data_IF_682573503905
#
_entry.id   IF_682573503905
#
_cell.length_a   1.000
_cell.length_b   1.000
_cell.length_c   1.000
_cell.angle_alpha   90.00
_cell.angle_beta   90.00
_cell.angle_gamma   90.00
#
_symmetry.space_group_name_H-M   'P 1'
#
loop_
_entity.id
_entity.type
_entity.pdbx_description
1 polymer ?
#
# COMPACT_ATOMS: atom_id res chain seq x y z
N UNK A 1 6.42 7.98 11.60
CA UNK A 1 6.50 7.69 12.92
C UNK A 1 7.81 6.95 13.52
N UNK A 2 8.63 8.18 14.83
CA UNK A 2 10.35 7.24 15.21
C UNK A 2 9.52 6.09 16.40
N UNK A 3 10.51 5.42 15.42
CA UNK A 3 10.11 4.04 16.12
C UNK A 3 10.23 3.57 17.58
N UNK A 4 11.73 4.60 17.73
CA UNK A 4 12.04 4.68 19.31
C UNK A 4 11.68 5.36 20.05
N UNK A 5 10.64 6.16 19.70
CA UNK A 5 9.58 6.85 20.65
C UNK A 5 8.84 6.02 20.96
N UNK A 6 8.25 5.67 20.12
CA UNK A 6 7.38 4.48 20.80
C UNK A 6 7.73 3.15 21.71
N UNK A 7 8.84 2.85 21.34
CA UNK A 7 9.53 1.66 22.30
C UNK A 7 9.76 2.47 23.56
N UNK A 8 9.87 4.21 23.99
CA UNK A 8 9.91 4.84 24.98
C UNK A 8 8.78 4.70 25.99
N UNK A 9 7.85 4.96 24.90
CA UNK A 9 6.43 5.15 25.82
C UNK A 9 5.48 4.13 26.20
N UNK A 10 5.94 3.04 25.58
CA UNK A 10 4.44 2.07 24.95
C UNK A 10 5.55 0.60 25.25
N UNK A 11 6.92 0.50 24.94
CA UNK A 11 7.97 -0.32 25.18
C UNK A 11 7.65 -1.33 24.18
N UNK A 12 8.62 -2.45 24.21
CA UNK A 12 9.41 -3.35 22.61
C UNK A 12 7.82 -3.60 21.94
N UNK A 13 6.82 -4.16 22.54
CA UNK A 13 5.44 -4.26 21.58
C UNK A 13 4.86 -3.28 20.77
N UNK A 14 5.06 -1.92 20.76
CA UNK A 14 4.42 -0.95 20.01
C UNK A 14 5.05 -0.96 18.85
N UNK A 15 6.57 -0.69 18.65
CA UNK A 15 7.37 -0.81 17.41
C UNK A 15 7.27 -2.12 16.61
N UNK A 16 7.25 -3.30 17.12
CA UNK A 16 6.89 -4.74 16.84
C UNK A 16 5.88 -5.04 15.77
N UNK A 17 4.96 -4.50 16.88
CA UNK A 17 3.60 -4.07 16.16
C UNK A 17 3.42 -3.56 14.76
N UNK A 18 4.17 -2.02 15.03
CA UNK A 18 3.83 -1.46 13.78
C UNK A 18 4.61 -2.04 12.30
N UNK A 19 5.93 -2.71 12.67
CA UNK A 19 6.69 -3.21 11.81
C UNK A 19 5.60 -4.90 10.70
N UNK A 20 5.01 -4.95 12.29
CA UNK A 20 4.57 -6.52 11.98
C UNK A 20 2.94 -5.98 10.90
N UNK A 21 2.48 -4.77 11.23
CA UNK A 21 1.64 -4.33 10.96
C UNK A 21 1.71 -3.66 9.03
N UNK A 22 2.59 -3.38 8.85
CA UNK A 22 3.23 -2.40 7.68
C UNK A 22 3.83 -3.98 6.89
N UNK A 23 4.22 -4.87 7.13
CA UNK A 23 4.79 -6.06 6.68
C UNK A 23 3.32 -6.78 6.12
N UNK A 24 2.20 -6.77 6.99
CA UNK A 24 0.75 -7.67 6.32
C UNK A 24 0.31 -6.60 5.61
N UNK A 25 -0.03 -5.57 5.70
CA UNK A 25 -0.47 -4.59 4.37
C UNK A 25 0.81 -4.98 2.89
N UNK A 26 2.11 -4.61 3.40
CA UNK A 26 2.82 -5.09 1.88
C UNK A 26 2.44 -6.47 1.29
N UNK A 27 1.95 -7.67 2.05
CA UNK A 27 1.29 -9.35 1.68
C UNK A 27 -0.08 -8.91 1.43
N UNK A 28 -1.05 -8.24 1.72
CA UNK A 28 -2.54 -8.00 1.02
C UNK A 28 -2.56 -8.05 -0.40
N UNK A 29 -2.61 -9.35 -0.90
CA UNK A 29 -3.25 -9.81 -2.14
C UNK A 29 -4.30 -9.13 -2.90
N UNK A 30 -3.87 -8.02 -4.05
CA UNK A 30 -5.16 -6.92 -4.63
C UNK A 30 -5.35 -7.92 -5.51
N UNK A 31 -6.19 -7.64 -6.36
CA UNK A 31 -6.75 -8.14 -7.98
C UNK A 31 -5.66 -7.41 -8.65
N UNK A 32 -5.34 -7.89 -9.79
CA UNK A 32 -3.79 -7.94 -10.33
C UNK A 32 -3.75 -6.60 -11.36
N UNK A 33 -5.61 -6.37 -11.56
CA UNK A 33 -6.10 -5.28 -12.72
C UNK A 33 -6.69 -3.95 -11.45
N UNK A 34 -6.44 -4.19 -10.53
CA UNK A 34 -7.41 -3.26 -9.76
C UNK A 34 -6.01 -2.11 -8.99
N UNK A 35 -6.27 -0.70 -8.92
CA UNK A 35 -4.99 0.38 -9.20
C UNK A 35 -4.97 0.39 -8.02
N UNK A 36 -3.81 0.32 -6.67
CA UNK A 36 -3.58 -0.07 -5.37
C UNK A 36 -3.89 1.91 -4.35
N UNK A 37 -4.29 1.70 -4.18
CA UNK A 37 -4.50 3.32 -3.78
C UNK A 37 -3.32 3.84 -2.37
N UNK A 38 -3.12 2.51 -1.94
CA UNK A 38 -1.67 2.25 -0.76
C UNK A 38 -2.55 2.78 0.81
N UNK A 39 -3.80 3.31 0.82
CA UNK A 39 -4.19 3.75 2.08
C UNK A 39 -4.14 3.16 3.65
N UNK A 40 -3.84 2.27 3.43
CA UNK A 40 -3.97 1.50 4.74
C UNK A 40 -1.95 1.22 5.22
N UNK A 41 -1.22 1.47 4.03
CA UNK A 41 0.20 1.73 4.14
C UNK A 41 0.21 3.41 4.57
N UNK A 42 -0.25 3.88 4.35
CA UNK A 42 -0.36 5.66 4.78
C UNK A 42 -1.24 6.16 5.91
N UNK A 43 -2.47 4.89 6.16
CA UNK A 43 -2.71 5.85 7.46
C UNK A 43 -1.34 4.81 8.71
N UNK A 44 -0.59 3.86 8.56
CA UNK A 44 -0.30 3.02 9.55
C UNK A 44 1.38 4.07 9.76
N UNK A 45 1.87 5.31 8.28
CA UNK A 45 2.22 5.75 8.53
C UNK A 45 2.26 7.36 8.68
N UNK A 46 1.06 7.84 9.08
CA UNK A 46 0.57 8.88 9.27
C UNK A 46 0.30 9.90 8.32
N UNK A 47 0.59 9.04 6.79
CA UNK A 47 0.43 10.63 5.78
C UNK A 47 -0.79 10.84 5.43
N UNK A 48 -2.05 9.92 6.00
CA UNK A 48 -3.35 10.25 5.74
C UNK A 48 -3.70 11.48 6.61
N UNK A 49 -3.25 12.29 7.57
CA UNK A 49 -3.41 13.40 8.15
C UNK A 49 -3.67 14.41 7.64
N UNK A 50 -2.79 14.81 6.28
CA UNK A 50 -1.92 15.62 6.04
C UNK A 50 -2.31 15.59 4.36
N UNK A 51 -2.19 16.59 3.55
CA UNK A 51 -2.55 16.69 1.85
C UNK A 51 -1.11 17.70 1.48
N UNK A 52 0.25 16.64 0.93
CA UNK A 52 1.09 16.68 0.70
C UNK A 52 1.45 17.42 -1.13
N UNK A 53 2.25 18.06 -1.56
CA UNK A 53 2.22 18.32 -2.84
C UNK A 53 2.05 17.44 -3.94
N UNK A 54 2.77 16.18 -3.66
CA UNK A 54 2.59 14.85 -4.31
C UNK A 54 1.98 14.37 -4.76
N UNK A 55 0.34 14.73 -3.36
CA UNK A 55 -0.49 14.10 -3.86
C UNK A 55 -1.73 14.63 -4.92
N UNK A 56 -1.34 16.09 -5.06
CA UNK A 56 -1.82 16.79 -6.15
C UNK A 56 -0.96 16.52 -7.29
N UNK A 57 0.00 16.59 -7.13
CA UNK A 57 0.80 16.15 -8.90
C UNK A 57 0.77 14.25 -9.34
N UNK A 58 0.39 13.64 -8.57
CA UNK A 58 0.58 11.87 -8.92
C UNK A 58 -0.60 11.56 -8.83
N UNK A 59 -1.64 12.17 -8.15
CA UNK A 59 -3.17 11.56 -8.56
C UNK A 59 -3.88 12.33 -9.32
N UNK A 60 -3.82 12.70 -10.64
CA UNK A 60 -4.10 12.74 -11.33
C UNK A 60 -5.14 12.14 -12.17
N UNK A 61 -6.41 12.18 -11.99
CA UNK A 61 -7.21 11.36 -12.74
C UNK A 61 -7.63 10.85 -13.76
N UNK A 62 -6.89 11.81 -14.52
CA UNK A 62 -7.03 12.32 -16.12
C UNK A 62 -5.97 11.71 -16.76
N UNK A 63 -4.62 10.98 -16.04
CA UNK A 63 -3.43 10.07 -16.86
C UNK A 63 -4.00 8.82 -16.06
N UNK A 64 -5.13 8.63 -15.57
CA UNK A 64 -4.27 7.05 -14.40
C UNK A 64 -5.66 5.80 -14.81
N UNK A 65 -6.63 6.13 -15.40
CA UNK A 65 -7.54 5.07 -16.05
C UNK A 65 -7.81 4.81 -17.68
N UNK A 66 -6.49 4.65 -17.97
CA UNK A 66 -6.30 4.37 -19.47
C UNK A 66 -5.94 3.15 -19.53
N UNK A 67 -6.84 2.29 -19.11
CA UNK A 67 -7.02 0.44 -20.37
C UNK A 67 -5.86 -0.09 -19.18
N UNK A 68 -6.03 -0.67 -17.85
CA UNK A 68 -5.71 -1.58 -17.69
C UNK A 68 -6.35 -3.03 -18.21
N UNK A 69 -5.31 -3.50 -19.19
CA UNK A 69 -6.08 -4.75 -20.21
C UNK A 69 -7.41 -5.36 -19.73
N UNK A 70 -8.17 -5.63 -20.30
CA UNK A 70 -9.26 -6.68 -20.42
C UNK A 70 -9.21 -7.35 -18.84
N UNK A 71 -9.32 -7.23 -17.80
CA UNK A 71 -9.67 -8.30 -16.49
C UNK A 71 -9.44 -9.79 -16.62
N UNK A 72 -10.06 -10.34 -17.71
CA UNK A 72 -9.78 -11.43 -17.86
C UNK A 72 -8.27 -11.89 -18.05
N UNK A 73 -7.35 -11.07 -19.31
CA UNK A 73 -6.77 -11.14 -19.91
C UNK A 73 -5.58 -11.08 -18.44
N UNK A 74 -5.72 -10.18 -18.01
CA UNK A 74 -4.43 -9.67 -16.54
C UNK A 74 -4.92 -10.70 -15.50
N UNK A 75 -5.97 -11.37 -15.20
CA UNK A 75 -6.05 -12.44 -14.35
C UNK A 75 -5.47 -13.66 -14.94
N UNK A 76 -5.68 -14.10 -16.11
CA UNK A 76 -4.95 -15.67 -16.98
C UNK A 76 -3.75 -15.52 -16.77
N UNK A 77 -2.96 -14.26 -17.01
CA UNK A 77 -1.69 -13.78 -16.74
C UNK A 77 -0.96 -14.40 -15.41
N UNK A 78 -1.56 -14.03 -14.44
CA UNK A 78 -1.52 -14.42 -13.23
C UNK A 78 -1.49 -15.76 -12.55
N UNK A 79 -2.68 -16.26 -13.22
CA UNK A 79 -2.73 -17.73 -12.79
C UNK A 79 -2.39 -18.54 -13.51
N UNK A 80 -1.66 -18.43 -14.87
CA UNK A 80 -1.10 -19.36 -15.32
C UNK A 80 0.69 -18.91 -15.66
N UNK A 81 0.72 -17.71 -15.03
CA UNK A 81 2.29 -17.56 -14.79
C UNK A 81 3.02 -18.62 -13.71
N UNK A 82 4.34 -18.61 -14.45
CA UNK A 82 5.02 -20.35 -13.61
C UNK A 82 5.23 -19.72 -11.85
N UNK A 83 4.90 -20.27 -11.07
CA UNK A 83 5.58 -19.64 -9.63
C UNK A 83 6.96 -20.82 -9.28
N UNK A 84 7.80 -19.68 -9.36
CA UNK A 84 8.90 -20.12 -9.10
C UNK A 84 8.96 -20.45 -7.14
#
# INVERSE_FOLDING_TARGET
MRLAYLQSCQGIHAPLRIIYEKNAVKKTQRLPFLPSSNIALETLEGRDEFIDFDDYIFTDPEEGIESIASPHMVMEKVLFSPKD
#
